data_IF_122401638946
#
_entry.id   IF_122401638946
#
_cell.length_a   1.000
_cell.length_b   1.000
_cell.length_c   1.000
_cell.angle_alpha   90.00
_cell.angle_beta   90.00
_cell.angle_gamma   90.00
#
_symmetry.space_group_name_H-M   'P 1'
#
loop_
_entity.id
_entity.type
_entity.pdbx_description
1 polymer ?
#
# COMPACT_ATOMS: atom_id res chain seq x y z
N UNK A 1 -79.57 23.26 11.44
CA UNK A 1 -78.11 23.35 12.19
C UNK A 1 -77.35 22.07 12.07
N UNK A 2 -77.36 20.62 11.27
CA UNK A 2 -76.38 20.01 11.32
C UNK A 2 -75.98 19.04 10.35
N UNK A 3 -74.33 19.99 9.89
CA UNK A 3 -74.26 19.16 8.90
C UNK A 3 -72.44 20.41 9.09
N UNK A 4 -72.08 20.85 10.05
CA UNK A 4 -70.02 21.39 9.42
C UNK A 4 -69.41 20.36 10.65
N UNK A 5 -69.81 19.58 11.49
CA UNK A 5 -68.71 18.75 12.09
C UNK A 5 -68.38 17.47 12.19
N UNK A 6 -68.82 17.01 10.70
CA UNK A 6 -68.60 15.73 10.25
C UNK A 6 -67.79 15.81 8.98
N UNK A 7 -67.58 16.97 8.19
CA UNK A 7 -66.62 17.19 7.45
C UNK A 7 -65.29 17.72 7.94
N UNK A 8 -65.05 18.52 8.92
CA UNK A 8 -63.81 18.48 9.61
C UNK A 8 -62.88 17.31 10.63
N UNK A 9 -63.52 16.26 10.33
CA UNK A 9 -62.97 14.61 11.37
C UNK A 9 -63.06 13.84 9.89
N UNK A 10 -63.63 14.12 8.51
CA UNK A 10 -62.54 13.35 7.50
C UNK A 10 -61.45 13.79 7.02
N UNK A 11 -61.37 15.03 6.79
CA UNK A 11 -60.03 15.51 6.14
C UNK A 11 -58.86 15.15 7.34
N UNK A 12 -59.12 15.13 8.33
CA UNK A 12 -57.80 14.93 9.25
C UNK A 12 -57.53 13.42 9.58
N UNK A 13 -58.35 12.81 9.03
CA UNK A 13 -58.08 10.99 8.79
C UNK A 13 -57.78 11.01 7.26
N UNK A 14 -57.53 11.41 6.30
CA UNK A 14 -57.01 10.99 5.07
C UNK A 14 -55.76 12.13 5.33
N UNK A 15 -55.14 12.90 6.32
CA UNK A 15 -54.11 13.30 6.30
C UNK A 15 -53.13 12.81 7.10
N UNK A 16 -53.82 11.82 7.70
CA UNK A 16 -52.77 11.04 8.55
C UNK A 16 -52.54 9.40 8.26
N UNK A 17 -53.06 8.96 6.95
CA UNK A 17 -52.58 7.88 6.55
C UNK A 17 -51.40 8.41 5.57
N UNK A 18 -51.05 9.66 4.45
CA UNK A 18 -50.54 9.80 3.61
C UNK A 18 -48.91 9.77 4.30
N UNK A 19 -48.93 9.50 5.22
CA UNK A 19 -47.45 10.16 6.49
C UNK A 19 -46.76 9.21 6.21
N UNK A 20 -47.32 7.51 6.28
CA UNK A 20 -46.68 6.11 5.98
C UNK A 20 -46.05 5.44 5.52
N UNK A 21 -45.81 6.21 3.95
CA UNK A 21 -45.49 5.92 2.78
C UNK A 21 -43.98 6.57 2.48
N UNK A 22 -43.31 6.78 3.26
CA UNK A 22 -41.80 7.31 3.13
C UNK A 22 -41.00 6.72 3.63
N UNK A 23 -41.17 5.04 3.93
CA UNK A 23 -40.47 4.33 4.72
C UNK A 23 -39.42 3.72 3.81
N UNK A 24 -39.68 3.60 2.38
CA UNK A 24 -39.37 2.24 1.74
C UNK A 24 -38.01 2.52 1.00
N UNK A 25 -37.75 4.16 1.50
CA UNK A 25 -36.51 4.39 -0.21
C UNK A 25 -34.86 4.31 0.95
N UNK A 26 -34.82 4.26 2.25
CA UNK A 26 -33.64 4.24 3.20
C UNK A 26 -33.49 2.62 3.04
N UNK A 27 -34.38 1.87 2.86
CA UNK A 27 -34.03 0.11 2.79
C UNK A 27 -33.23 -0.25 1.45
N UNK A 28 -33.63 0.16 0.42
CA UNK A 28 -32.82 -0.31 -0.88
C UNK A 28 -31.83 0.09 -0.79
N UNK A 29 -31.25 1.38 -0.20
CA UNK A 29 -29.64 2.17 -0.32
C UNK A 29 -29.01 1.48 0.26
N UNK A 30 -29.68 0.82 1.72
CA UNK A 30 -29.07 0.34 3.05
C UNK A 30 -27.93 -1.07 1.71
N UNK A 31 -29.45 -1.77 1.19
CA UNK A 31 -28.84 -3.57 0.61
C UNK A 31 -28.04 -2.78 -0.77
N UNK A 32 -28.05 -1.80 -1.64
CA UNK A 32 -27.80 -1.93 -2.88
C UNK A 32 -26.13 -1.38 -2.27
N UNK A 33 -26.07 -0.62 -1.24
CA UNK A 33 -24.36 -0.42 -0.83
C UNK A 33 -23.92 -1.69 -0.21
N UNK A 34 -24.54 -2.67 0.89
CA UNK A 34 -24.33 -3.99 1.36
C UNK A 34 -23.45 -4.59 -0.18
N UNK A 35 -24.16 -4.76 -1.00
CA UNK A 35 -23.94 -5.49 -2.37
C UNK A 35 -22.56 -4.35 -3.06
N UNK A 36 -22.82 -3.88 -3.46
CA UNK A 36 -21.67 -2.79 -3.67
C UNK A 36 -20.00 -3.24 -2.46
N UNK A 37 -20.45 -3.86 -1.22
CA UNK A 37 -19.69 -3.59 -0.28
C UNK A 37 -18.80 -5.33 -0.60
N UNK A 38 -19.66 -6.38 -1.19
CA UNK A 38 -19.26 -7.47 -1.38
C UNK A 38 -19.12 -7.55 -2.27
N UNK A 39 -18.72 -6.84 -3.20
CA UNK A 39 -18.44 -7.07 -4.68
C UNK A 39 -16.64 -6.41 -4.70
N UNK A 40 -15.81 -6.93 -4.86
CA UNK A 40 -14.09 -7.01 -5.17
C UNK A 40 -14.07 -5.87 -6.03
N UNK A 41 -14.30 -4.88 -6.26
CA UNK A 41 -14.01 -3.67 -7.80
C UNK A 41 -13.01 -3.18 -7.45
N UNK A 42 -11.96 -3.62 -6.90
CA UNK A 42 -10.85 -3.00 -6.88
C UNK A 42 -9.42 -3.76 -7.20
N UNK A 43 -9.75 -5.05 -7.86
CA UNK A 43 -9.12 -6.42 -8.48
C UNK A 43 -8.55 -5.59 -9.94
N UNK A 44 -6.67 -5.19 -9.68
CA UNK A 44 -5.71 -5.07 -11.38
C UNK A 44 -5.90 -6.61 -11.66
N UNK A 45 -5.53 -5.94 -13.16
CA UNK A 45 -5.42 -7.18 -13.94
C UNK A 45 -3.65 -7.67 -13.77
N UNK A 46 -3.01 -7.48 -12.67
CA UNK A 46 -2.13 -7.30 -12.43
C UNK A 46 -1.23 -8.94 -11.84
N UNK A 47 -2.27 -9.73 -11.96
CA UNK A 47 -2.11 -11.26 -11.66
C UNK A 47 -1.76 -11.37 -13.02
N UNK A 48 -2.66 -11.80 -14.31
CA UNK A 48 -2.27 -12.05 -15.06
C UNK A 48 -0.89 -11.43 -15.86
N UNK A 49 -0.24 -10.09 -15.65
CA UNK A 49 1.12 -9.48 -16.30
C UNK A 49 2.05 -9.72 -15.15
N UNK A 50 1.90 -10.71 -13.90
CA UNK A 50 3.26 -10.96 -12.55
C UNK A 50 4.18 -11.88 -13.37
N UNK A 51 3.54 -12.58 -14.42
CA UNK A 51 4.93 -13.49 -15.10
C UNK A 51 5.70 -12.62 -15.99
N UNK A 52 5.55 -11.52 -16.23
CA UNK A 52 6.53 -10.59 -17.44
C UNK A 52 7.43 -10.61 -16.73
N UNK A 53 7.58 -9.30 -15.86
CA UNK A 53 8.86 -9.20 -15.41
C UNK A 53 9.46 -10.11 -14.29
N UNK A 54 10.56 -10.45 -14.43
CA UNK A 54 11.26 -11.69 -13.76
C UNK A 54 12.35 -11.38 -13.23
N UNK A 55 13.25 -12.02 -12.03
CA UNK A 55 14.45 -11.92 -11.79
C UNK A 55 14.82 -12.36 -12.62
N UNK A 56 16.54 -12.07 -12.57
CA UNK A 56 17.56 -12.58 -13.60
C UNK A 56 18.10 -13.72 -12.87
N UNK A 57 18.41 -13.75 -11.51
CA UNK A 57 18.77 -14.66 -10.35
C UNK A 57 17.90 -14.62 -9.26
N UNK A 58 17.34 -15.48 -8.47
CA UNK A 58 16.34 -16.38 -7.46
C UNK A 58 17.51 -15.62 -5.93
N UNK A 59 18.41 -15.67 -6.26
CA UNK A 59 19.48 -15.05 -5.06
C UNK A 59 20.62 -14.03 -5.90
N UNK A 60 20.48 -12.71 -5.51
CA UNK A 60 21.43 -11.74 -5.91
C UNK A 60 23.01 -11.90 -5.77
N UNK A 61 23.37 -12.97 -4.52
CA UNK A 61 24.80 -12.71 -4.17
C UNK A 61 26.08 -13.35 -4.42
N UNK A 62 25.53 -13.64 -5.50
CA UNK A 62 26.44 -14.31 -6.75
C UNK A 62 26.77 -13.19 -7.34
N UNK A 63 26.14 -12.05 -7.87
CA UNK A 63 26.15 -11.13 -8.57
C UNK A 63 27.47 -10.35 -8.02
N UNK A 64 26.81 -9.97 -6.75
CA UNK A 64 28.05 -9.56 -6.12
C UNK A 64 29.77 -9.65 -6.05
N UNK A 65 29.63 -10.69 -5.59
CA UNK A 65 30.91 -11.40 -5.38
C UNK A 65 31.77 -11.90 -6.67
N UNK A 66 31.43 -12.45 -7.60
CA UNK A 66 31.14 -13.27 -9.08
C UNK A 66 31.01 -12.25 -10.13
N UNK A 67 30.58 -11.08 -10.09
CA UNK A 67 30.82 -10.42 -11.26
C UNK A 67 31.25 -9.12 -11.98
N UNK A 68 32.51 -9.49 -11.82
CA UNK A 68 32.89 -7.79 -11.56
C UNK A 68 32.73 -6.96 -12.74
N UNK A 69 32.12 -7.55 -13.83
CA UNK A 69 31.64 -6.70 -14.51
C UNK A 69 30.75 -5.13 -13.84
N UNK A 70 29.58 -6.62 -13.18
CA UNK A 70 28.80 -5.63 -12.80
C UNK A 70 29.30 -4.99 -11.52
N UNK A 71 29.87 -5.41 -10.62
CA UNK A 71 30.44 -4.94 -9.15
C UNK A 71 31.54 -3.47 -9.32
N UNK A 72 32.36 -3.76 -10.73
CA UNK A 72 32.87 -2.52 -10.70
C UNK A 72 32.35 -1.12 -11.51
N UNK A 73 31.13 -1.48 -11.90
CA UNK A 73 30.45 -0.09 -12.44
C UNK A 73 28.78 0.33 -11.93
N UNK A 74 28.09 -0.95 -11.09
CA UNK A 74 27.63 -0.70 -10.50
C UNK A 74 27.79 -0.73 -8.66
N UNK A 75 26.82 0.26 -7.80
CA UNK A 75 26.54 -0.39 -6.36
C UNK A 75 26.01 -1.17 -6.44
N UNK A 76 25.91 -2.00 -5.29
CA UNK A 76 24.98 -2.84 -4.43
C UNK A 76 23.75 -2.95 -4.68
N UNK A 77 23.19 -2.05 -4.32
CA UNK A 77 21.69 -1.34 -4.50
C UNK A 77 21.33 -1.27 -5.68
N UNK A 78 21.86 -0.67 -6.90
CA UNK A 78 21.70 -1.27 -8.87
C UNK A 78 21.63 -2.49 -9.17
N UNK A 79 22.79 -3.17 -8.62
CA UNK A 79 22.80 -4.55 -9.17
C UNK A 79 21.07 -5.26 -8.04
N UNK A 80 20.88 -4.97 -7.28
CA UNK A 80 19.60 -5.71 -6.69
C UNK A 80 18.69 -5.60 -7.85
N UNK A 81 18.23 -4.25 -8.29
CA UNK A 81 17.50 -3.38 -8.99
C UNK A 81 17.44 -3.83 -9.73
N UNK A 82 18.78 -4.58 -10.89
CA UNK A 82 18.66 -4.63 -12.29
C UNK A 82 18.42 -6.07 -12.14
N UNK A 83 18.89 -7.14 -10.69
CA UNK A 83 18.86 -8.15 -10.77
C UNK A 83 17.19 -8.22 -10.82
N UNK A 84 16.08 -8.05 -10.09
CA UNK A 84 15.23 -8.12 -9.13
C UNK A 84 13.85 -7.70 -11.09
N UNK A 85 14.40 -6.77 -11.68
CA UNK A 85 13.39 -6.37 -12.79
C UNK A 85 14.09 -7.16 -13.89
N UNK A 86 15.04 -8.01 -13.68
CA UNK A 86 15.78 -8.69 -14.83
C UNK A 86 16.81 -8.36 -16.20
N UNK A 87 17.09 -7.50 -15.89
CA UNK A 87 17.90 -5.98 -16.60
C UNK A 87 19.28 -6.25 -16.60
N UNK A 88 19.68 -7.43 -15.58
CA UNK A 88 21.34 -7.82 -15.87
C UNK A 88 21.58 -8.17 -17.19
N UNK A 89 20.94 -9.49 -18.01
CA UNK A 89 21.85 -9.41 -19.05
C UNK A 89 21.75 -8.58 -20.27
N UNK A 90 20.60 -7.32 -20.28
CA UNK A 90 20.94 -5.67 -21.00
C UNK A 90 21.87 -5.11 -20.60
N UNK A 91 22.14 -5.02 -19.05
CA UNK A 91 23.35 -4.02 -18.67
C UNK A 91 24.65 -4.71 -18.93
N UNK A 92 24.55 -5.76 -18.79
CA UNK A 92 26.14 -6.86 -18.87
C UNK A 92 26.34 -6.46 -20.46
N UNK A 93 25.40 -6.73 -21.73
CA UNK A 93 25.93 -6.62 -22.74
C UNK A 93 25.87 -5.24 -23.62
N UNK A 94 25.23 -3.89 -22.43
CA UNK A 94 25.76 -2.52 -23.15
C UNK A 94 27.23 -2.66 -22.68
N UNK A 95 27.49 -3.14 -20.89
CA UNK A 95 29.09 -2.55 -20.65
C UNK A 95 30.19 -3.71 -21.71
N UNK A 96 29.52 -4.46 -22.05
CA UNK A 96 30.98 -5.53 -22.84
C UNK A 96 30.76 -4.55 -24.73
N UNK A 97 29.78 -4.00 -24.90
CA UNK A 97 29.87 -3.46 -26.35
C UNK A 97 29.98 -1.53 -26.55
N UNK A 98 31.12 -1.33 -24.79
CA UNK A 98 31.02 0.14 -24.81
C UNK A 98 32.24 0.67 -25.87
N UNK A 99 33.35 0.02 -25.95
CA UNK A 99 34.67 0.49 -26.48
C UNK A 99 34.84 0.08 -28.00
N UNK A 100 33.19 -0.52 -28.62
CA UNK A 100 33.14 -0.97 -30.16
C UNK A 100 32.75 0.51 -30.86
N UNK A 101 33.43 1.11 -31.53
CA UNK A 101 33.27 2.31 -32.14
C UNK A 101 32.46 1.79 -33.52
N UNK A 102 32.20 0.63 -34.37
CA UNK A 102 32.03 0.10 -35.30
C UNK A 102 30.09 0.24 -35.72
N UNK A 103 29.50 0.69 -37.01
CA UNK A 103 28.34 1.38 -36.94
C UNK A 103 27.30 -0.08 -37.11
N UNK A 104 28.33 -1.03 -37.03
CA UNK A 104 27.42 -1.94 -36.34
C UNK A 104 26.78 -2.50 -35.08
N UNK A 105 28.03 -2.04 -34.26
CA UNK A 105 27.79 -1.47 -32.68
C UNK A 105 26.85 -0.74 -32.13
N UNK A 106 27.13 0.44 -32.95
CA UNK A 106 26.59 1.23 -32.57
C UNK A 106 24.91 1.09 -32.61
N UNK A 107 24.66 0.74 -34.21
CA UNK A 107 22.87 -0.02 -33.63
C UNK A 107 22.85 -0.96 -33.10
N UNK A 108 23.43 -1.62 -32.78
CA UNK A 108 23.25 -2.52 -31.32
C UNK A 108 22.92 -2.30 -30.18
N UNK A 109 23.82 -1.11 -29.99
CA UNK A 109 24.02 -0.44 -28.84
C UNK A 109 22.75 0.02 -28.76
N UNK A 110 21.68 0.65 -29.41
CA UNK A 110 20.73 1.28 -29.80
C UNK A 110 19.78 0.63 -29.11
N UNK A 111 19.43 -0.38 -29.89
CA UNK A 111 18.35 -2.14 -29.75
C UNK A 111 18.51 -2.08 -28.51
N UNK A 112 19.73 -2.16 -27.88
CA UNK A 112 19.67 -2.48 -26.22
C UNK A 112 19.26 -1.90 -25.37
N UNK A 113 19.74 -0.39 -25.89
CA UNK A 113 18.63 0.80 -24.99
C UNK A 113 17.30 1.16 -24.71
N UNK A 114 17.10 0.31 -25.96
CA UNK A 114 15.62 0.82 -26.54
C UNK A 114 14.77 -0.10 -25.64
N UNK A 115 15.44 -1.56 -25.61
CA UNK A 115 14.94 -2.79 -24.41
C UNK A 115 14.68 -2.59 -23.26
N UNK A 116 16.31 -2.20 -22.90
CA UNK A 116 16.45 -1.53 -21.65
C UNK A 116 15.46 -0.32 -20.73
N UNK A 117 14.64 0.68 -21.87
CA UNK A 117 13.86 1.67 -21.59
C UNK A 117 12.83 0.77 -21.77
N UNK A 118 12.51 -0.09 -22.49
CA UNK A 118 10.55 -0.92 -22.63
C UNK A 118 11.18 -1.45 -21.43
N UNK A 119 11.70 -1.99 -20.76
CA UNK A 119 11.63 -2.93 -19.40
C UNK A 119 11.51 -1.85 -18.31
N UNK A 120 12.54 -0.33 -17.89
CA UNK A 120 11.77 0.43 -17.48
C UNK A 120 10.64 0.92 -17.22
N UNK A 121 9.98 1.10 -18.32
CA UNK A 121 8.54 1.52 -18.47
C UNK A 121 7.50 0.34 -17.77
N UNK A 122 7.84 -1.16 -18.41
CA UNK A 122 7.28 -2.22 -17.90
C UNK A 122 7.57 -2.13 -16.09
N UNK A 123 8.13 -2.06 -15.58
CA UNK A 123 8.54 -1.87 -14.18
C UNK A 123 7.82 -0.76 -13.28
N UNK A 124 7.87 0.46 -14.17
CA UNK A 124 7.18 1.40 -13.92
C UNK A 124 5.59 1.69 -14.05
N UNK A 125 4.69 0.77 -15.11
CA UNK A 125 3.34 0.28 -14.59
C UNK A 125 3.01 -0.20 -13.51
N UNK A 126 3.80 -1.51 -13.52
CA UNK A 126 3.40 -2.30 -12.45
C UNK A 126 3.22 -1.88 -11.45
N UNK A 127 4.24 -0.96 -11.11
CA UNK A 127 4.12 0.31 -9.31
C UNK A 127 3.02 0.39 -9.48
N UNK A 128 2.93 1.64 -10.50
CA UNK A 128 1.58 2.22 -10.42
C UNK A 128 0.48 1.65 -10.22
N UNK A 129 0.33 0.43 -10.87
CA UNK A 129 -1.21 -0.70 -11.03
C UNK A 129 -1.47 -0.86 -9.68
N UNK A 130 -0.32 -1.39 -8.86
CA UNK A 130 -0.02 -1.28 -7.94
C UNK A 130 -0.49 -0.62 -6.53
N UNK A 131 0.23 1.01 -6.84
CA UNK A 131 -0.32 1.72 -6.04
C UNK A 131 -1.71 2.35 -5.85
N UNK A 132 -2.37 2.11 -7.27
CA UNK A 132 -3.77 2.23 -7.62
C UNK A 132 -4.36 1.23 -7.09
N UNK A 133 -4.51 -0.09 -7.13
CA UNK A 133 -5.30 -1.20 -6.53
C UNK A 133 -5.10 -0.78 -4.54
N UNK A 134 -3.74 -0.83 -4.17
CA UNK A 134 -3.88 -0.47 -2.76
C UNK A 134 -4.49 1.26 -2.32
N UNK A 135 -4.49 2.07 -3.33
CA UNK A 135 -5.75 3.22 -2.92
C UNK A 135 -7.04 3.29 -2.77
N UNK A 136 -7.38 2.41 -3.86
CA UNK A 136 -8.66 1.72 -4.45
C UNK A 136 -9.39 1.20 -2.89
N UNK A 137 -8.45 0.22 -3.01
CA UNK A 137 -8.36 -0.83 -1.64
C UNK A 137 -8.74 0.34 -0.25
N UNK A 138 -7.69 1.47 0.06
CA UNK A 138 -7.93 2.40 0.80
C UNK A 138 -9.46 2.61 0.99
N UNK A 139 -9.21 3.47 -0.03
CA UNK A 139 -10.77 3.99 -0.48
C UNK A 139 -12.00 3.45 0.20
N UNK A 140 -12.02 1.93 -0.70
CA UNK A 140 -13.16 1.05 -0.63
C UNK A 140 -13.34 0.87 0.94
N UNK A 141 -12.28 0.24 1.69
CA UNK A 141 -11.92 0.51 3.09
C UNK A 141 -12.51 1.32 4.20
N UNK A 142 -12.08 2.53 3.45
CA UNK A 142 -12.54 4.03 4.10
C UNK A 142 -14.20 4.55 3.94
N UNK A 143 -15.01 3.70 2.99
CA UNK A 143 -16.49 3.82 2.66
C UNK A 143 -17.09 3.17 3.57
N UNK A 144 -16.46 1.85 3.46
CA UNK A 144 -17.28 0.44 4.76
C UNK A 144 -17.36 0.99 5.47
N UNK A 145 -16.10 1.99 6.60
CA UNK A 145 -15.86 2.77 7.39
C UNK A 145 -17.06 3.73 7.87
N UNK A 146 -16.94 4.61 7.14
CA UNK A 146 -17.68 5.48 7.01
C UNK A 146 -19.28 5.05 6.72
N UNK A 147 -19.50 4.45 6.17
CA UNK A 147 -20.98 3.68 6.34
C UNK A 147 -21.79 3.00 7.64
N UNK A 148 -20.99 2.96 8.53
CA UNK A 148 -21.11 2.13 10.16
C UNK A 148 -20.79 3.41 10.81
N UNK A 149 -20.06 4.12 10.74
CA UNK A 149 -20.36 5.25 11.45
C UNK A 149 -21.21 6.98 10.82
N UNK A 150 -21.77 6.58 9.65
CA UNK A 150 -22.91 7.21 9.45
C UNK A 150 -24.46 6.71 9.85
N UNK A 151 -24.41 5.46 10.02
CA UNK A 151 -25.44 4.47 10.87
C UNK A 151 -25.41 5.14 12.08
N UNK A 152 -24.35 5.31 12.85
CA UNK A 152 -24.20 5.42 14.46
C UNK A 152 -24.36 7.07 14.51
N UNK A 153 -24.27 7.92 13.28
CA UNK A 153 -24.34 9.00 13.53
C UNK A 153 -25.72 9.92 13.32
N UNK A 154 -26.42 9.05 13.73
CA UNK A 154 -28.28 9.07 14.56
C UNK A 154 -27.30 9.64 16.39
N UNK A 155 -26.21 9.08 16.61
CA UNK A 155 -25.67 9.34 18.02
C UNK A 155 -24.77 9.96 17.62
N UNK A 156 -24.62 10.52 18.13
CA UNK A 156 -22.78 11.42 18.35
C UNK A 156 -21.90 12.03 17.39
N UNK A 157 -21.78 13.03 16.67
CA UNK A 157 -20.95 14.17 16.40
C UNK A 157 -19.79 13.42 15.79
N UNK A 158 -18.93 14.16 14.42
CA UNK A 158 -18.11 13.90 13.49
C UNK A 158 -16.17 14.09 14.70
N UNK A 159 -15.62 13.63 14.35
CA UNK A 159 -13.94 14.06 14.17
C UNK A 159 -13.31 12.96 14.39
N UNK A 160 -13.03 12.69 12.75
CA UNK A 160 -12.04 11.69 12.48
C UNK A 160 -11.48 11.86 10.88
N UNK A 161 -11.48 12.70 10.54
CA UNK A 161 -11.05 12.76 8.84
C UNK A 161 -9.72 13.53 8.56
N UNK A 162 -9.66 14.63 10.06
CA UNK A 162 -8.40 15.30 9.51
C UNK A 162 -6.84 15.18 10.06
N UNK A 163 -6.54 13.89 10.33
CA UNK A 163 -5.30 13.36 11.32
C UNK A 163 -4.27 12.58 10.19
N UNK A 164 -4.83 12.18 8.88
CA UNK A 164 -3.87 11.19 8.59
C UNK A 164 -3.14 11.27 7.62
N UNK A 165 -2.46 13.14 7.68
CA UNK A 165 -1.52 13.52 6.57
C UNK A 165 -0.43 14.25 7.48
N UNK A 166 -0.85 13.92 8.96
CA UNK A 166 0.65 13.79 9.63
C UNK A 166 1.93 13.27 9.53
N UNK A 167 2.47 12.64 9.01
CA UNK A 167 3.10 11.46 8.25
C UNK A 167 4.42 11.46 7.50
N UNK A 168 4.82 12.54 6.61
CA UNK A 168 6.22 12.51 6.18
C UNK A 168 6.63 13.88 6.57
N UNK A 169 7.15 14.14 7.76
CA UNK A 169 8.40 14.95 7.90
C UNK A 169 9.38 14.20 8.07
N UNK A 170 10.23 13.99 7.11
CA UNK A 170 11.66 13.56 7.38
C UNK A 170 12.45 14.51 8.52
N UNK A 171 12.23 14.33 9.52
CA UNK A 171 13.34 15.29 10.49
C UNK A 171 14.68 14.55 10.37
N UNK A 172 15.55 14.78 9.05
CA UNK A 172 16.96 14.40 9.36
C UNK A 172 17.83 15.82 10.16
N UNK A 173 17.33 15.06 11.42
CA UNK A 173 18.65 15.92 12.68
C UNK A 173 20.45 15.64 12.13
N UNK A 174 21.13 16.61 11.73
CA UNK A 174 22.41 16.92 11.93
C UNK A 174 22.93 15.97 12.96
N UNK A 175 23.36 14.99 13.22
CA UNK A 175 24.53 14.60 14.15
C UNK A 175 25.98 15.52 14.31
N UNK A 176 25.84 15.80 15.09
CA UNK A 176 27.63 16.57 16.15
C UNK A 176 27.63 17.87 16.35
N UNK A 177 27.40 18.23 17.77
CA UNK A 177 28.38 18.49 18.61
C UNK A 177 28.48 17.86 20.33
N UNK A 178 30.13 17.65 20.12
CA UNK A 178 30.78 17.24 21.18
C UNK A 178 30.58 17.75 22.82
N UNK A 179 29.41 16.80 23.65
CA UNK A 179 30.54 16.74 25.30
C UNK A 179 30.37 15.25 25.64
N UNK A 180 31.34 15.26 26.64
CA UNK A 180 31.29 13.77 27.47
C UNK A 180 30.53 13.52 28.65
N UNK A 181 29.17 12.57 28.70
CA UNK A 181 28.85 11.97 30.13
C UNK A 181 27.82 11.27 29.43
N UNK A 182 27.80 9.80 29.80
CA UNK A 182 27.06 9.02 29.59
C UNK A 182 25.55 9.04 29.77
N UNK A 183 24.53 9.28 29.40
CA UNK A 183 23.59 8.95 30.06
C UNK A 183 22.52 9.11 28.78
N UNK A 184 21.77 7.54 29.03
CA UNK A 184 20.51 6.54 28.38
C UNK A 184 20.00 8.13 27.65
N UNK A 185 19.66 8.54 26.34
CA UNK A 185 18.90 9.47 25.63
C UNK A 185 17.90 9.00 24.95
N UNK A 186 17.06 8.01 25.19
CA UNK A 186 16.41 7.63 23.51
C UNK A 186 15.76 8.57 23.58
N UNK A 187 15.99 9.69 22.24
CA UNK A 187 15.10 10.70 22.03
C UNK A 187 13.81 9.89 21.28
N UNK A 188 12.71 9.88 21.84
CA UNK A 188 11.19 9.54 21.50
C UNK A 188 10.62 10.85 20.83
N UNK A 189 11.00 10.71 19.00
CA UNK A 189 10.42 11.99 18.52
C UNK A 189 9.60 11.04 17.87
N UNK A 190 8.29 11.64 17.98
CA UNK A 190 7.56 11.39 16.73
C UNK A 190 5.96 10.45 17.06
N UNK A 191 4.86 11.74 17.79
CA UNK A 191 3.31 11.39 17.47
C UNK A 191 2.65 10.40 18.28
N UNK A 192 2.34 10.31 19.76
CA UNK A 192 1.45 9.42 20.16
C UNK A 192 0.03 9.82 19.93
N UNK A 193 -0.42 8.77 18.80
CA UNK A 193 -1.54 8.35 18.36
C UNK A 193 -2.40 7.01 19.17
N UNK A 194 -1.71 6.18 19.89
CA UNK A 194 -1.24 4.92 19.99
C UNK A 194 -2.39 4.75 21.49
N UNK A 195 -3.09 5.67 22.23
CA UNK A 195 -3.59 5.46 23.55
C UNK A 195 -5.17 5.56 23.09
N UNK A 196 -5.89 5.95 22.13
CA UNK A 196 -7.02 6.16 21.47
C UNK A 196 -7.75 4.74 20.84
N UNK A 197 -7.12 4.12 20.40
CA UNK A 197 -7.95 2.72 19.74
C UNK A 197 -7.62 1.50 20.69
N UNK A 198 -7.20 1.23 21.47
CA UNK A 198 -7.38 0.25 22.54
C UNK A 198 -7.92 0.47 23.76
N UNK A 199 -8.85 1.57 24.08
CA UNK A 199 -9.99 1.75 24.79
C UNK A 199 -11.14 1.38 24.31
N UNK A 200 -11.25 1.77 22.99
CA UNK A 200 -12.42 2.26 22.39
C UNK A 200 -13.00 0.58 21.86
N UNK A 201 -12.13 -0.32 21.40
CA UNK A 201 -12.22 -1.71 20.57
C UNK A 201 -13.32 -2.25 21.91
N UNK A 202 -13.31 -1.51 23.18
CA UNK A 202 -13.89 -2.53 24.37
C UNK A 202 -15.15 -2.01 24.84
N UNK A 203 -15.62 -1.05 23.73
CA UNK A 203 -17.20 -0.28 23.69
C UNK A 203 -17.41 -0.22 22.20
N UNK A 204 -16.83 -0.61 20.99
CA UNK A 204 -17.24 -0.76 19.87
C UNK A 204 -18.19 -1.83 19.13
N UNK A 205 -19.68 -2.04 20.03
CA UNK A 205 -20.53 -2.82 19.19
C UNK A 205 -21.53 -2.22 19.01
N UNK A 206 -22.02 -2.25 18.08
CA UNK A 206 -22.96 -3.64 17.53
C UNK A 206 -23.05 -3.80 15.26
N UNK A 207 -22.75 -2.70 15.25
CA UNK A 207 -22.68 -3.33 13.66
C UNK A 207 -21.78 -3.70 12.73
N UNK A 208 -21.68 -4.86 12.29
CA UNK A 208 -20.52 -4.84 11.54
C UNK A 208 -20.61 -5.44 10.23
N UNK A 209 -20.27 -5.16 9.09
CA UNK A 209 -20.43 -5.80 7.75
C UNK A 209 -19.88 -7.05 7.53
N UNK A 210 -20.21 -7.94 6.42
CA UNK A 210 -19.40 -9.10 6.03
C UNK A 210 -18.64 -7.55 4.49
N UNK A 211 -17.23 -7.95 5.35
CA UNK A 211 -16.12 -7.65 4.15
C UNK A 211 -15.09 -8.36 3.48
N UNK A 212 -15.00 -8.78 2.40
CA UNK A 212 -14.02 -9.55 2.10
C UNK A 212 -13.12 -9.36 0.66
N UNK A 213 -12.21 -9.88 0.54
CA UNK A 213 -11.42 -9.75 -0.63
C UNK A 213 -10.99 -10.81 -1.17
N UNK A 214 -10.50 -10.53 -2.76
CA UNK A 214 -10.23 -12.03 -3.59
C UNK A 214 -8.34 -11.93 -3.16
N UNK A 215 -8.04 -10.51 -3.06
CA UNK A 215 -6.66 -10.81 -2.79
C UNK A 215 -6.60 -9.52 -1.21
N UNK A 216 -6.05 -10.25 -0.56
CA UNK A 216 -5.38 -9.31 0.83
C UNK A 216 -3.98 -9.29 0.55
N UNK A 217 -4.04 -7.71 0.44
CA UNK A 217 -2.71 -7.06 0.24
C UNK A 217 -1.72 -6.92 1.30
N UNK A 218 -2.42 -7.22 2.32
CA UNK A 218 -1.74 -6.90 3.72
C UNK A 218 -1.51 -8.33 4.16
N UNK A 219 -1.72 -9.33 3.68
CA UNK A 219 -1.36 -10.97 4.27
C UNK A 219 0.33 -11.17 3.97
N UNK A 220 0.78 -10.61 3.03
CA UNK A 220 2.16 -11.33 2.72
C UNK A 220 2.86 -10.20 3.79
N UNK A 221 2.91 -9.17 3.40
CA UNK A 221 3.17 -7.96 4.13
C UNK A 221 3.93 -8.83 5.52
N UNK A 222 2.45 -9.40 6.18
CA UNK A 222 2.29 -10.07 7.69
C UNK A 222 2.61 -11.12 7.87
N UNK A 223 3.12 -12.27 6.76
CA UNK A 223 3.08 -13.47 7.16
C UNK A 223 4.45 -13.65 6.59
N UNK A 224 5.05 -13.08 5.58
CA UNK A 224 6.86 -12.90 5.21
C UNK A 224 7.14 -14.29 4.86
N UNK A 225 6.29 -14.94 3.50
CA UNK A 225 6.35 -15.66 2.60
C UNK A 225 7.73 -15.73 1.87
N UNK A 226 8.26 -16.72 1.59
CA UNK A 226 9.53 -16.85 0.92
C UNK A 226 8.87 -16.32 -0.64
N UNK A 227 7.89 -16.89 -1.01
CA UNK A 227 7.24 -16.57 -2.39
C UNK A 227 5.65 -15.96 -2.22
N UNK A 228 5.72 -14.65 -2.68
CA UNK A 228 4.38 -14.19 -2.32
C UNK A 228 3.41 -14.67 -3.49
N UNK A 229 2.33 -14.65 -2.99
CA UNK A 229 1.11 -14.79 -3.52
C UNK A 229 0.27 -13.61 -4.02
N UNK A 230 0.84 -12.76 -3.35
CA UNK A 230 -0.16 -11.56 -3.64
C UNK A 230 0.55 -10.52 -4.48
N UNK A 231 1.95 -10.30 -4.38
CA UNK A 231 2.88 -9.65 -5.37
C UNK A 231 3.31 -10.23 -6.78
N UNK A 232 3.72 -9.56 -7.36
CA UNK A 232 4.67 -10.05 -8.67
C UNK A 232 6.17 -9.95 -8.03
N UNK A 233 6.71 -11.10 -8.32
CA UNK A 233 8.14 -12.11 -7.62
C UNK A 233 9.25 -10.68 -7.50
N UNK A 234 9.29 -9.67 -8.46
CA UNK A 234 10.23 -8.89 -8.70
C UNK A 234 10.05 -7.62 -8.09
N UNK A 235 8.70 -7.88 -7.25
CA UNK A 235 8.06 -6.58 -6.27
C UNK A 235 8.30 -6.54 -4.91
N UNK A 236 7.97 -8.39 -4.86
CA UNK A 236 8.23 -9.22 -3.39
C UNK A 236 10.09 -8.91 -3.41
N UNK A 237 10.47 -9.66 -4.18
CA UNK A 237 12.34 -9.77 -4.17
C UNK A 237 13.13 -8.31 -3.57
N UNK A 238 11.94 -6.65 -4.49
CA UNK A 238 12.16 -5.70 -4.01
C UNK A 238 12.08 -5.31 -2.63
N UNK A 239 10.92 -5.49 -2.54
CA UNK A 239 10.24 -5.01 -0.50
C UNK A 239 10.71 -6.17 0.12
N UNK A 240 12.05 -6.99 0.17
CA UNK A 240 12.64 -8.05 0.91
C UNK A 240 14.25 -7.54 0.98
N UNK A 241 14.57 -6.48 0.05
CA UNK A 241 15.92 -5.87 0.05
C UNK A 241 16.14 -4.75 1.06
N UNK A 242 17.11 -4.97 1.71
CA UNK A 242 17.27 -3.95 2.94
C UNK A 242 18.20 -2.83 2.49
N UNK A 243 19.01 -2.81 1.29
CA UNK A 243 19.38 -1.79 0.96
C UNK A 243 18.87 -1.16 -0.25
N UNK A 244 17.26 -1.06 -0.43
CA UNK A 244 16.42 -0.59 -0.64
C UNK A 244 15.75 0.59 0.41
N UNK A 245 15.90 0.08 1.59
CA UNK A 245 14.60 0.95 2.60
C UNK A 245 15.77 2.05 3.32
N UNK A 246 14.78 3.18 2.72
CA UNK A 246 15.05 4.23 3.40
C UNK A 246 15.27 4.87 5.04
N UNK A 247 16.35 4.62 5.51
CA UNK A 247 16.85 5.18 6.87
C UNK A 247 16.96 4.16 7.77
N UNK A 248 16.73 3.16 7.60
CA UNK A 248 17.06 1.91 7.69
C UNK A 248 17.66 0.38 7.16
N UNK A 249 18.99 0.67 6.78
CA UNK A 249 19.57 -0.61 6.11
C UNK A 249 19.42 -1.88 7.01
N UNK A 250 18.73 -2.24 8.53
CA UNK A 250 18.92 -3.78 8.93
C UNK A 250 17.82 -4.05 8.56
N UNK A 251 16.68 -3.42 8.39
CA UNK A 251 15.53 -4.24 7.59
C UNK A 251 14.82 -3.73 6.53
N UNK A 252 14.53 -5.01 5.40
CA UNK A 252 13.71 -4.89 4.33
C UNK A 252 12.48 -3.59 4.25
N UNK A 253 12.27 -3.37 3.62
CA UNK A 253 11.35 -2.19 3.04
C UNK A 253 9.67 -2.63 3.80
N UNK A 254 9.77 -4.70 3.57
CA UNK A 254 8.72 -5.02 4.18
C UNK A 254 8.46 -5.47 5.78
N UNK A 255 9.60 -5.71 6.53
CA UNK A 255 9.95 -5.71 7.64
C UNK A 255 10.13 -4.02 8.11
N UNK A 256 10.19 -3.34 8.16
CA UNK A 256 9.98 -1.89 8.17
C UNK A 256 8.51 -1.52 8.26
N UNK A 257 7.62 -1.82 7.37
CA UNK A 257 6.14 -1.67 6.96
C UNK A 257 5.80 -2.65 8.36
N UNK A 258 6.01 -4.01 8.33
CA UNK A 258 5.72 -4.61 10.11
C UNK A 258 6.15 -4.09 11.09
N UNK A 259 7.02 -3.86 11.00
CA UNK A 259 7.84 -3.16 12.30
C UNK A 259 6.70 -1.76 12.92
N UNK A 260 6.55 -1.38 11.84
CA UNK A 260 5.86 0.51 12.13
C UNK A 260 4.03 0.00 12.58
N UNK A 261 3.91 -1.18 11.69
CA UNK A 261 2.21 -1.98 11.85
C UNK A 261 2.32 -2.26 13.56
N UNK A 262 3.12 -3.06 13.97
CA UNK A 262 4.00 -3.94 15.23
C UNK A 262 3.43 -2.60 16.31
N UNK A 263 4.36 -1.54 16.06
CA UNK A 263 4.64 -0.88 16.99
C UNK A 263 3.56 0.57 17.70
N UNK A 264 2.68 0.78 16.47
CA UNK A 264 2.29 1.96 16.30
C UNK A 264 0.24 0.86 16.19
N UNK A 265 0.21 0.98 15.50
CA UNK A 265 -1.32 0.51 14.60
C UNK A 265 -2.11 -0.84 15.30
N UNK A 266 -0.95 -1.89 15.66
CA UNK A 266 -1.45 -3.09 16.22
C UNK A 266 -1.35 -3.15 17.37
N UNK A 267 -0.63 -2.55 18.61
CA UNK A 267 -0.59 -2.38 19.85
C UNK A 267 -1.27 -2.62 20.64
N UNK A 268 -1.47 -3.76 20.97
CA UNK A 268 -2.59 -5.13 21.83
C UNK A 268 -3.87 -4.89 21.30
N UNK A 269 -3.48 -5.67 19.63
CA UNK A 269 -4.36 -5.97 18.81
C UNK A 269 -4.98 -7.36 19.40
N UNK A 270 -5.93 -7.90 19.54
CA UNK A 270 -6.39 -9.02 19.51
C UNK A 270 -6.49 -9.95 18.65
N UNK A 271 -6.06 -11.48 18.42
CA UNK A 271 -5.44 -12.52 17.51
C UNK A 271 -7.18 -12.46 16.82
N UNK A 272 -8.08 -12.20 16.92
CA UNK A 272 -9.44 -12.39 15.94
C UNK A 272 -9.26 -10.98 15.01
N UNK A 273 -8.66 -10.19 15.84
CA UNK A 273 -8.52 -8.71 15.17
C UNK A 273 -7.53 -9.10 13.72
N UNK A 274 -6.84 -9.35 14.48
CA UNK A 274 -4.91 -10.03 13.36
C UNK A 274 -5.57 -10.98 12.25
N UNK A 275 -6.62 -12.22 12.63
CA UNK A 275 -6.80 -12.68 11.70
C UNK A 275 -7.61 -12.16 10.78
N UNK A 276 -8.68 -11.33 11.36
CA UNK A 276 -9.31 -10.37 9.98
C UNK A 276 -8.72 -9.62 9.39
N UNK A 277 -7.64 -8.80 10.02
CA UNK A 277 -7.04 -8.32 8.98
C UNK A 277 -6.11 -8.81 7.54
N UNK A 278 -5.47 -9.95 8.52
CA UNK A 278 -4.55 -10.88 7.44
C UNK A 278 -5.09 -11.85 6.52
N UNK A 279 -6.32 -12.47 7.19
CA UNK A 279 -6.58 -13.39 6.38
C UNK A 279 -7.75 -13.12 5.70
N UNK A 280 -8.72 -13.97 5.22
CA UNK A 280 -9.73 -13.59 4.19
C UNK A 280 -11.35 -12.80 4.03
N UNK A 281 -10.77 -12.09 5.36
CA UNK A 281 -11.85 -10.77 6.09
C UNK A 281 -12.69 -11.84 7.04
N UNK A 282 -13.48 -11.09 7.12
CA UNK A 282 -14.97 -11.50 7.77
C UNK A 282 -16.15 -10.36 8.08
N UNK A 283 -15.95 -10.34 9.35
CA UNK A 283 -17.19 -9.78 9.84
C UNK A 283 -16.41 -7.96 10.68
N UNK A 284 -16.60 -6.85 10.26
CA UNK A 284 -15.64 -6.03 10.44
C UNK A 284 -16.40 -5.12 11.35
N UNK A 285 -16.04 -4.25 11.88
CA UNK A 285 -16.56 -3.16 12.88
C UNK A 285 -15.87 -1.64 12.23
N UNK A 286 -16.34 -1.19 12.92
CA UNK A 286 -15.97 0.52 12.18
C UNK A 286 -14.29 0.26 12.56
N UNK A 287 -14.33 0.29 13.66
CA UNK A 287 -12.84 0.24 14.23
C UNK A 287 -11.70 -0.86 13.42
N UNK A 288 -12.31 -1.86 13.04
CA UNK A 288 -11.58 -2.84 12.23
C UNK A 288 -10.97 -2.47 10.86
N UNK A 289 -12.16 -1.55 10.08
CA UNK A 289 -11.90 -1.13 8.76
C UNK A 289 -10.98 -0.25 9.22
N UNK A 290 -11.14 1.30 10.00
CA UNK A 290 -10.47 1.59 9.65
C UNK A 290 -8.69 1.78 10.08
N UNK A 291 -8.03 0.68 10.91
CA UNK A 291 -7.33 0.42 11.16
C UNK A 291 -6.66 -0.34 9.82
N UNK A 292 -7.59 -1.27 8.85
CA UNK A 292 -7.22 -1.60 7.70
C UNK A 292 -7.00 -0.87 6.74
N UNK A 293 -7.50 0.34 6.85
CA UNK A 293 -7.89 1.91 6.06
C UNK A 293 -5.89 2.37 6.14
N UNK A 294 -6.05 2.10 7.41
CA UNK A 294 -4.45 3.08 7.89
C UNK A 294 -3.18 1.59 6.90
N UNK A 295 -3.42 0.80 7.79
CA UNK A 295 -2.09 -0.38 7.36
C UNK A 295 -2.11 0.23 5.54
N UNK A 296 -3.06 -0.33 4.82
CA UNK A 296 -3.23 0.23 3.41
C UNK A 296 -2.49 1.15 2.88
N UNK A 297 -2.92 2.43 3.57
CA UNK A 297 -2.44 3.82 3.29
C UNK A 297 -0.75 3.82 3.44
N UNK A 298 -0.22 3.07 4.67
CA UNK A 298 0.94 2.71 4.46
C UNK A 298 1.55 2.49 3.93
N UNK A 299 1.46 1.30 3.02
CA UNK A 299 1.60 0.12 2.32
C UNK A 299 1.87 0.69 1.34
N UNK A 300 0.86 1.60 0.28
CA UNK A 300 0.84 2.35 -0.32
C UNK A 300 2.06 3.48 -0.60
N UNK A 301 2.17 3.97 0.45
CA UNK A 301 3.32 5.15 0.87
C UNK A 301 4.31 4.42 0.64
N UNK A 302 4.77 3.52 1.38
CA UNK A 302 5.89 2.62 0.92
C UNK A 302 5.89 1.82 -0.56
N UNK A 303 4.98 1.45 -0.90
CA UNK A 303 5.55 1.08 -2.61
C UNK A 303 5.71 2.18 -3.05
N UNK A 304 5.12 3.56 -3.14
CA UNK A 304 5.04 4.20 -4.11
C UNK A 304 6.68 5.45 -3.58
N UNK A 305 7.47 5.26 -2.41
CA UNK A 305 8.52 5.51 -2.07
C UNK A 305 9.25 4.35 -2.77
N UNK A 306 9.39 2.81 -2.76
CA UNK A 306 10.13 2.21 -3.34
C UNK A 306 9.70 1.78 -4.77
N UNK A 307 9.18 2.42 -5.51
CA UNK A 307 9.26 2.69 -6.82
C UNK A 307 10.14 4.02 -7.05
N UNK A 308 9.84 5.38 -6.51
CA UNK A 308 10.89 6.14 -6.37
C UNK A 308 11.98 6.10 -6.81
N UNK A 309 12.57 5.18 -5.24
CA UNK A 309 13.93 4.50 -5.38
C UNK A 309 14.43 3.72 -6.65
N UNK A 310 13.59 3.27 -6.84
CA UNK A 310 14.30 1.93 -8.06
C UNK A 310 14.00 3.03 -9.44
N UNK A 311 13.57 3.89 -9.40
CA UNK A 311 13.36 4.43 -10.45
C UNK A 311 15.01 5.63 -10.72
N UNK A 312 15.39 6.46 -9.75
CA UNK A 312 16.27 6.58 -9.47
C UNK A 312 17.55 5.89 -9.55
N UNK A 313 17.90 4.64 -9.20
CA UNK A 313 18.15 3.81 -9.65
C UNK A 313 18.69 2.91 -10.96
N UNK A 314 17.71 3.08 -11.34
CA UNK A 314 17.12 3.18 -12.84
C UNK A 314 18.08 3.97 -13.92
N UNK A 315 17.69 5.25 -13.22
CA UNK A 315 18.30 6.53 -14.00
C UNK A 315 19.84 6.33 -13.61
N UNK A 316 20.42 5.84 -12.83
CA UNK A 316 21.76 5.83 -12.36
C UNK A 316 22.47 5.24 -13.33
N UNK A 317 21.95 4.28 -13.42
CA UNK A 317 22.59 2.72 -14.01
C UNK A 317 22.15 3.65 -15.67
N UNK A 318 21.48 3.85 -16.27
CA UNK A 318 21.29 4.54 -17.80
C UNK A 318 22.42 5.61 -17.39
N UNK A 319 22.41 6.63 -17.06
CA UNK A 319 23.32 7.75 -16.82
C UNK A 319 24.84 6.96 -16.66
N UNK A 320 25.33 5.94 -15.91
CA UNK A 320 26.47 5.12 -16.47
C UNK A 320 26.86 4.86 -17.94
N UNK A 321 25.53 3.92 -18.02
CA UNK A 321 25.72 3.79 -19.81
C UNK A 321 25.65 4.76 -20.69
N UNK A 322 25.67 5.91 -20.02
CA UNK A 322 25.67 6.87 -21.40
C UNK A 322 26.94 7.62 -21.07
N UNK A 323 27.64 7.95 -20.24
CA UNK A 323 28.74 8.78 -19.78
C UNK A 323 29.88 7.59 -20.44
N UNK A 324 29.83 6.66 -20.73
CA UNK A 324 30.94 5.74 -21.82
C UNK A 324 30.97 6.08 -23.39
N UNK A 325 30.23 6.95 -23.80
CA UNK A 325 30.28 7.41 -24.87
C UNK A 325 31.37 8.46 -25.28
#
# INVERSE_FOLDING_TARGET
MKNKNQLFATSVLLMGLSSLFTGCTISKKAENLRLIMKDDYCISNINAEFTEIRPSFINPDSLFKNDSLLSNNLTRKEILVANATGMVPLIKKLFVNQNDSSARTRVRRLELRHQLQDQIWRVKTVFDELSSELNCETERTKRAAGYLDGYEKKRTNNLTIGAIFAGSATTVAPVFVKSSTPQNTIVIGGAIVSAYLGAKLLQSGHNKIAFTYERNLLSDVWTEPRVSSQYPEFIWQLMNGNELNIGNNNLSVQQNIKKRWLGIELNGASSQTLDLLFKKGGSYSEDDLQTRAVLLSQLEASVSLLNSNVQSCLLSIQRKLNAIN
#
